data_IF_142393467751
#
_entry.id   IF_142393467751
#
_cell.length_a   1.000
_cell.length_b   1.000
_cell.length_c   1.000
_cell.angle_alpha   90.00
_cell.angle_beta   90.00
_cell.angle_gamma   90.00
#
_symmetry.space_group_name_H-M   'P 1'
#
loop_
_entity.id
_entity.type
_entity.pdbx_description
1 polymer ?
#
# COMPACT_ATOMS: atom_id res chain seq x y z
N UNK A 1 -3.79 1.61 6.99
CA UNK A 1 -3.27 2.57 7.57
C UNK A 1 -1.74 3.16 7.36
N UNK A 2 -1.43 4.02 7.23
CA UNK A 2 -0.05 4.41 6.93
C UNK A 2 0.55 5.39 8.42
N UNK A 3 1.85 4.60 8.84
CA UNK A 3 1.98 5.92 10.11
C UNK A 3 2.57 7.09 9.23
N UNK A 4 3.02 7.18 7.98
CA UNK A 4 3.84 8.26 7.45
C UNK A 4 2.99 9.09 6.66
N UNK A 5 2.68 9.95 6.97
CA UNK A 5 1.72 10.75 5.80
C UNK A 5 2.21 11.29 4.52
N UNK A 6 3.68 11.33 3.71
CA UNK A 6 3.64 11.63 2.43
C UNK A 6 3.69 10.07 1.90
N UNK A 7 3.96 8.85 2.67
CA UNK A 7 3.43 7.45 1.98
C UNK A 7 1.87 7.27 1.70
N UNK A 8 0.23 8.33 2.59
CA UNK A 8 -0.37 8.58 2.32
C UNK A 8 -0.68 8.59 1.04
N UNK A 9 0.00 9.96 1.11
CA UNK A 9 -0.01 11.00 -0.18
C UNK A 9 0.27 10.82 -1.22
N UNK A 10 1.31 9.71 -1.52
CA UNK A 10 1.68 8.89 -2.86
C UNK A 10 0.90 8.18 -3.12
N UNK A 11 -0.09 7.29 -2.54
CA UNK A 11 -1.10 6.23 -2.42
C UNK A 11 -1.94 6.93 -3.18
N UNK A 12 -2.28 7.79 -1.83
CA UNK A 12 -3.74 8.97 -3.13
C UNK A 12 -3.74 9.29 -4.30
N UNK A 13 -2.37 9.77 -4.33
CA UNK A 13 -1.85 10.33 -6.22
C UNK A 13 -2.01 9.38 -6.77
N UNK A 14 -1.57 8.03 -6.72
CA UNK A 14 -1.15 6.94 -7.54
C UNK A 14 -3.09 6.44 -8.14
N UNK A 15 -3.62 6.30 -6.54
CA UNK A 15 -5.20 6.19 -7.08
C UNK A 15 -5.90 6.96 -8.05
N UNK A 16 -5.60 8.29 -7.57
CA UNK A 16 -6.02 9.36 -8.62
C UNK A 16 -5.51 9.28 -10.09
N UNK A 17 -4.11 8.57 -9.97
CA UNK A 17 -4.01 8.62 -11.73
C UNK A 17 -4.54 7.04 -12.68
N UNK A 18 -3.89 5.89 -11.38
CA UNK A 18 -3.99 4.44 -11.96
C UNK A 18 -4.91 3.94 -11.31
N UNK A 19 -5.92 3.96 -11.01
CA UNK A 19 -7.53 3.37 -9.94
C UNK A 19 -7.65 2.29 -10.64
N UNK A 20 -7.40 2.26 -12.06
CA UNK A 20 -7.46 1.04 -12.94
C UNK A 20 -6.86 -0.01 -13.59
N UNK A 21 -5.06 0.38 -13.35
CA UNK A 21 -4.01 -0.31 -13.63
C UNK A 21 -3.28 -0.53 -12.17
N UNK A 22 -3.41 -1.76 -11.33
CA UNK A 22 -2.81 -1.77 -10.73
C UNK A 22 -1.01 -2.15 -10.50
N UNK A 23 -0.53 -2.18 -12.02
CA UNK A 23 0.65 -2.32 -12.46
C UNK A 23 1.48 -1.12 -12.54
N UNK A 24 0.37 0.02 -12.85
CA UNK A 24 0.79 1.55 -12.83
C UNK A 24 1.12 2.20 -11.31
N UNK A 25 -0.49 1.73 -10.80
CA UNK A 25 -0.30 2.22 -9.76
C UNK A 25 0.76 2.24 -8.14
N UNK A 26 1.20 0.38 -8.46
CA UNK A 26 2.48 -0.39 -7.96
C UNK A 26 3.77 0.46 -7.92
N UNK A 27 4.02 0.67 -9.55
CA UNK A 27 5.00 1.22 -10.14
C UNK A 27 5.23 2.94 -9.41
N UNK A 28 3.94 3.49 -9.69
CA UNK A 28 3.95 5.02 -9.36
C UNK A 28 4.61 5.45 -7.71
N UNK A 29 3.87 4.61 -6.58
CA UNK A 29 4.03 4.33 -5.28
C UNK A 29 5.50 4.27 -5.16
N UNK A 30 6.26 3.27 -6.03
CA UNK A 30 7.59 2.73 -5.51
C UNK A 30 8.51 3.83 -5.95
N UNK A 31 8.17 4.28 -6.97
CA UNK A 31 8.98 5.44 -7.88
C UNK A 31 9.08 6.43 -6.83
N UNK A 32 7.95 6.72 -6.09
CA UNK A 32 7.87 8.39 -5.53
C UNK A 32 8.37 8.26 -4.16
N UNK A 33 8.51 6.81 -3.48
CA UNK A 33 9.48 6.31 -1.85
C UNK A 33 10.94 6.19 -2.73
N UNK A 34 11.56 6.10 -4.08
CA UNK A 34 12.49 5.51 -4.32
C UNK A 34 13.10 7.66 -4.78
N UNK A 35 12.15 8.13 -5.12
CA UNK A 35 12.62 9.69 -5.43
C UNK A 35 12.72 10.39 -3.92
N UNK A 36 11.78 10.14 -2.80
CA UNK A 36 11.57 10.61 -1.70
C UNK A 36 12.94 9.66 -0.68
N UNK A 37 13.96 9.48 -1.51
CA UNK A 37 15.12 8.80 -0.61
C UNK A 37 14.58 8.25 0.93
N UNK A 38 13.45 7.41 0.56
CA UNK A 38 13.23 6.28 1.82
C UNK A 38 13.81 5.05 1.76
N UNK A 39 14.93 4.91 3.29
CA UNK A 39 16.07 3.67 3.67
C UNK A 39 15.57 2.55 2.84
N UNK A 40 16.31 1.91 2.59
CA UNK A 40 16.19 0.22 2.21
C UNK A 40 15.23 0.05 1.02
N UNK A 41 15.36 -1.30 0.99
CA UNK A 41 14.63 -1.88 -0.37
C UNK A 41 12.88 -2.06 0.08
N UNK A 42 12.12 -1.51 -0.90
CA UNK A 42 10.45 -1.32 -0.62
C UNK A 42 9.62 -1.94 -2.23
N UNK A 43 8.92 -2.53 -1.65
CA UNK A 43 7.64 -3.56 -2.06
C UNK A 43 6.25 -2.91 -2.26
N UNK A 44 5.86 -2.74 -3.20
CA UNK A 44 4.67 -2.62 -3.02
C UNK A 44 3.50 -3.22 -4.00
N UNK A 45 2.75 -3.45 -3.60
CA UNK A 45 1.18 -4.37 -4.10
C UNK A 45 0.43 -3.88 -4.21
N UNK A 46 -0.35 -3.52 -5.11
CA UNK A 46 -1.64 -3.04 -5.66
C UNK A 46 -2.70 -4.30 -6.13
N UNK A 47 -3.72 -4.43 -5.61
CA UNK A 47 -4.45 -5.64 -6.07
C UNK A 47 -5.79 -4.73 -6.11
N UNK A 48 -6.60 -5.27 -7.32
CA UNK A 48 -8.00 -4.98 -7.24
C UNK A 48 -8.89 -6.01 -6.26
N UNK A 49 -9.97 -5.87 -5.26
CA UNK A 49 -11.03 -6.85 -4.90
C UNK A 49 -11.84 -6.68 -5.21
N UNK A 50 -12.09 -7.51 -5.98
CA UNK A 50 -13.65 -7.09 -6.21
C UNK A 50 -14.81 -8.18 -5.66
N UNK A 51 -15.15 -7.38 -4.73
CA UNK A 51 -16.28 -8.11 -3.92
C UNK A 51 -16.58 -7.04 -2.71
N UNK A 52 -17.30 -6.46 -2.26
CA UNK A 52 -18.03 -6.10 -0.76
C UNK A 52 -16.97 -6.85 0.46
N UNK A 53 -17.15 -8.00 0.11
CA UNK A 53 -16.62 -8.81 1.30
C UNK A 53 -15.14 -9.26 1.61
N UNK A 54 -14.33 -8.97 0.08
CA UNK A 54 -12.90 -9.34 0.18
C UNK A 54 -12.01 -8.22 1.07
N UNK A 55 -12.67 -6.93 0.88
CA UNK A 55 -11.97 -5.89 1.46
C UNK A 55 -11.80 -5.89 2.93
N UNK A 56 -12.93 -6.57 3.53
CA UNK A 56 -13.58 -6.81 5.24
C UNK A 56 -12.87 -8.15 4.97
N UNK A 57 -12.61 -8.96 4.13
CA UNK A 57 -11.87 -10.60 4.67
C UNK A 57 -10.30 -10.54 4.68
N UNK A 58 -9.62 -9.37 3.78
CA UNK A 58 -8.66 -8.83 3.73
C UNK A 58 -8.29 -7.80 5.46
N UNK A 59 -9.52 -7.41 5.88
CA UNK A 59 -9.06 -7.02 7.04
C UNK A 59 -9.31 -8.18 8.35
N UNK A 60 -9.61 -9.06 8.23
CA UNK A 60 -9.30 -9.92 9.54
C UNK A 60 -8.45 -10.97 9.53
N UNK A 61 -8.56 -11.71 8.19
CA UNK A 61 -7.06 -12.69 7.88
C UNK A 61 -5.78 -12.43 7.76
N UNK A 62 -5.65 -11.12 7.21
CA UNK A 62 -4.20 -10.47 7.01
C UNK A 62 -3.82 -9.56 7.93
N UNK A 63 -4.41 -8.83 8.47
CA UNK A 63 -4.30 -7.53 8.51
C UNK A 63 -3.80 -7.03 10.18
N UNK A 64 -4.07 -8.29 11.15
CA UNK A 64 -3.73 -7.69 12.77
C UNK A 64 -2.06 -8.52 12.91
N UNK A 65 -1.98 -9.58 12.30
CA UNK A 65 -0.22 -9.99 12.39
C UNK A 65 0.74 -9.67 11.63
N UNK A 66 0.63 -8.92 10.64
CA UNK A 66 1.52 -8.46 9.40
C UNK A 66 1.68 -7.05 10.05
N UNK A 67 0.97 -6.37 10.51
CA UNK A 67 0.71 -4.62 11.14
C UNK A 67 0.91 -4.22 12.60
N UNK A 68 0.75 -5.46 13.35
CA UNK A 68 1.02 -5.21 14.97
C UNK A 68 2.65 -4.29 14.97
N UNK A 69 3.30 -4.56 13.82
CA UNK A 69 4.19 -4.48 14.05
C UNK A 69 4.70 -3.26 13.21
N UNK A 70 3.97 -2.71 12.57
CA UNK A 70 4.06 -1.24 11.44
C UNK A 70 5.32 -0.77 12.03
N UNK A 71 6.64 -0.83 11.35
CA UNK A 71 7.73 0.22 11.16
C UNK A 71 6.94 1.53 10.52
N UNK A 72 7.13 3.11 11.04
CA UNK A 72 6.86 3.81 9.72
C UNK A 72 6.91 3.97 8.63
N UNK A 73 7.76 2.94 8.35
CA UNK A 73 8.08 2.80 6.62
C UNK A 73 6.95 1.62 5.92
N UNK A 74 6.13 0.92 6.79
CA UNK A 74 5.27 0.68 6.18
C UNK A 74 3.70 1.32 6.10
N UNK A 75 3.03 0.49 5.04
CA UNK A 75 1.80 0.93 5.13
C UNK A 75 0.81 0.05 4.05
N UNK A 76 -0.89 0.04 4.74
CA UNK A 76 -1.51 -0.59 3.92
C UNK A 76 -2.68 0.87 3.40
N UNK A 77 -3.12 0.54 2.06
CA UNK A 77 -4.97 1.10 1.87
C UNK A 77 -5.68 0.39 1.27
N UNK A 78 -6.86 0.38 1.69
CA UNK A 78 -7.79 -0.50 1.12
C UNK A 78 -8.98 0.25 1.00
N UNK A 79 -10.28 0.00 -0.13
CA UNK A 79 -11.58 0.43 -0.09
C UNK A 79 -12.52 -0.86 -0.80
N UNK A 80 -13.47 -0.36 -1.28
CA UNK A 80 -14.37 -1.58 -1.14
C UNK A 80 -13.74 -2.21 -3.08
N UNK A 81 -13.17 -1.80 -3.47
CA UNK A 81 -12.35 -2.51 -4.59
C UNK A 81 -10.87 -2.51 -5.07
N UNK A 82 -10.29 -1.69 -4.22
CA UNK A 82 -8.83 -1.57 -4.17
C UNK A 82 -8.22 -2.36 -3.07
N UNK A 83 -6.85 -2.64 -2.44
CA UNK A 83 -5.85 -3.02 -2.05
C UNK A 83 -4.36 -2.53 -2.39
N UNK A 84 -3.65 -2.12 -1.43
CA UNK A 84 -2.38 -1.61 -1.97
C UNK A 84 -2.03 -1.87 -0.33
N UNK A 85 -0.45 -2.52 -0.40
CA UNK A 85 0.58 -2.51 0.45
C UNK A 85 1.83 -2.19 0.27
N UNK A 86 2.09 -1.44 1.02
CA UNK A 86 3.80 -0.80 1.16
C UNK A 86 4.37 -1.33 2.45
N UNK A 87 5.85 -2.09 1.92
CA UNK A 87 6.19 -2.92 2.89
C UNK A 87 7.88 -2.29 2.82
N UNK A 88 8.64 -2.58 3.76
CA UNK A 88 9.89 -2.08 3.77
C UNK A 88 10.46 -3.65 4.09
N UNK A 89 11.67 -3.88 3.20
CA UNK A 89 12.01 -5.22 3.24
C UNK A 89 13.31 -4.91 4.43
N UNK A 90 13.56 -5.54 5.83
CA UNK A 90 14.17 -5.67 6.67
C UNK A 90 15.46 -6.92 6.46
N UNK A 91 16.24 -6.92 5.93
CA UNK A 91 17.36 -7.92 5.83
C UNK A 91 18.01 -8.16 6.81
#
# INVERSE_FOLDING_TARGET
MCGDQKLAAFINSAIQYYSHDMGQLSKYILDQIVRAGYPGKHVVHAQMIGSSRQGLDWQTLTNSDIFTRLTKYNCYYHDTQTYILVLRIVT
#
